data_IF_214210274905
#
_entry.id   IF_214210274905
#
_cell.length_a   1.000
_cell.length_b   1.000
_cell.length_c   1.000
_cell.angle_alpha   90.00
_cell.angle_beta   90.00
_cell.angle_gamma   90.00
#
_symmetry.space_group_name_H-M   'P 1'
#
loop_
_entity.id
_entity.type
_entity.pdbx_description
1 polymer ?
#
# COMPACT_ATOMS: atom_id res chain seq x y z
N UNK A 1 26.44 48.64 1.07
CA UNK A 1 26.74 47.94 -0.19
C UNK A 1 27.09 46.63 -0.32
N UNK A 2 28.00 46.57 0.42
CA UNK A 2 28.69 45.15 0.81
C UNK A 2 27.94 44.56 1.46
N UNK A 3 27.91 44.92 2.70
CA UNK A 3 27.16 44.28 3.86
C UNK A 3 25.39 43.17 2.79
N UNK A 4 25.15 43.72 2.10
CA UNK A 4 23.52 43.62 1.44
C UNK A 4 24.16 42.57 0.29
N UNK A 5 25.13 42.51 -0.13
CA UNK A 5 25.31 41.37 -0.76
C UNK A 5 25.48 39.89 -0.11
N UNK A 6 26.40 40.32 1.00
CA UNK A 6 26.45 39.15 1.72
C UNK A 6 25.20 38.73 2.63
N UNK A 7 24.32 39.10 2.68
CA UNK A 7 23.16 38.76 3.26
C UNK A 7 22.19 37.70 2.36
N UNK A 8 22.32 38.93 0.63
CA UNK A 8 21.56 37.88 -0.25
C UNK A 8 22.41 36.61 -0.82
N UNK A 9 23.71 36.38 -0.43
CA UNK A 9 24.37 34.80 -0.92
C UNK A 9 23.98 33.90 0.16
N UNK A 10 24.12 34.94 1.45
CA UNK A 10 23.23 33.57 2.57
C UNK A 10 21.79 33.01 2.34
N UNK A 11 20.97 34.19 2.01
CA UNK A 11 19.71 33.48 1.23
C UNK A 11 19.48 32.64 0.29
N UNK A 12 20.14 32.92 -0.60
CA UNK A 12 20.42 31.87 -1.75
C UNK A 12 21.17 30.29 -1.62
N UNK A 13 22.34 30.38 -0.31
CA UNK A 13 22.88 29.39 0.23
C UNK A 13 21.57 28.23 1.31
N UNK A 14 20.66 29.28 1.77
CA UNK A 14 19.91 28.51 2.29
C UNK A 14 18.64 28.02 1.75
N UNK A 15 18.38 28.20 0.38
CA UNK A 15 17.54 27.22 -0.35
C UNK A 15 18.00 26.03 -0.63
N UNK A 16 18.62 25.06 -0.15
CA UNK A 16 18.50 23.75 0.28
C UNK A 16 17.43 23.03 -0.06
N UNK A 17 17.50 21.93 -0.88
CA UNK A 17 17.01 20.59 -0.93
C UNK A 17 15.13 20.99 0.17
N UNK A 18 14.30 21.18 -1.11
CA UNK A 18 12.96 21.61 -0.98
C UNK A 18 12.41 20.10 -0.57
N UNK A 19 11.73 19.58 0.23
CA UNK A 19 11.20 18.17 0.70
C UNK A 19 9.33 18.34 0.10
N UNK A 20 9.35 17.71 -0.74
CA UNK A 20 7.43 18.04 -1.21
C UNK A 20 7.01 16.50 -0.32
N UNK A 21 6.33 16.62 0.60
CA UNK A 21 5.45 15.11 1.42
C UNK A 21 4.01 15.04 1.03
N UNK A 22 3.67 14.35 0.02
CA UNK A 22 2.45 13.55 -0.50
C UNK A 22 1.82 12.98 0.51
N UNK A 23 0.37 12.84 0.91
CA UNK A 23 -0.06 11.65 1.06
C UNK A 23 -1.05 11.28 0.14
N UNK A 24 -1.15 9.62 -0.20
CA UNK A 24 -2.24 9.24 -1.12
C UNK A 24 -3.45 8.59 -0.43
N UNK A 25 -4.15 8.69 -0.40
CA UNK A 25 -5.09 7.68 0.40
C UNK A 25 -5.71 6.91 -0.64
N UNK A 26 -4.76 5.59 -1.15
CA UNK A 26 -5.13 4.22 -1.35
C UNK A 26 -6.53 4.06 -1.19
N UNK A 27 -6.88 3.78 -0.43
CA UNK A 27 -8.31 3.53 0.46
C UNK A 27 -9.50 3.83 -0.16
N UNK A 28 -9.22 5.31 -0.71
CA UNK A 28 -10.63 6.06 -1.16
C UNK A 28 -10.91 5.39 -2.68
N UNK A 29 -9.92 4.97 -3.47
CA UNK A 29 -9.81 4.40 -5.20
C UNK A 29 -10.43 2.91 -4.61
N UNK A 30 -10.74 2.13 -3.54
CA UNK A 30 -11.14 1.03 -3.63
C UNK A 30 -12.65 1.49 -2.86
N UNK A 31 -12.82 2.25 -1.86
CA UNK A 31 -13.98 2.50 -0.96
C UNK A 31 -15.32 2.44 -2.38
N UNK A 32 -16.44 1.94 -1.55
CA UNK A 32 -17.80 1.61 -2.23
C UNK A 32 -17.53 1.12 -3.71
N UNK A 33 -16.18 0.68 -4.23
CA UNK A 33 -15.97 -0.03 -5.33
C UNK A 33 -16.43 -1.93 -5.19
N UNK A 34 -16.29 -2.03 -3.92
CA UNK A 34 -16.32 -3.49 -3.37
C UNK A 34 -15.31 -4.16 -3.39
N UNK A 35 -13.86 -3.33 -4.40
CA UNK A 35 -12.96 -4.05 -4.37
C UNK A 35 -11.93 -3.30 -2.75
N UNK A 36 -12.47 -3.04 -1.79
CA UNK A 36 -11.85 -3.01 -0.29
C UNK A 36 -11.73 -3.76 0.44
N UNK A 37 -12.94 -5.15 0.28
CA UNK A 37 -13.07 -6.47 0.64
C UNK A 37 -12.62 -7.50 -0.36
N UNK A 38 -12.17 -8.46 0.15
CA UNK A 38 -11.57 -9.71 -0.28
C UNK A 38 -12.09 -10.72 0.09
N UNK A 39 -13.23 -11.56 -0.57
CA UNK A 39 -14.05 -12.56 0.57
C UNK A 39 -13.15 -14.37 0.32
N UNK A 40 -13.01 -14.57 1.22
CA UNK A 40 -12.82 -16.15 1.09
C UNK A 40 -13.54 -17.12 1.62
N UNK A 41 -13.36 -18.71 1.03
CA UNK A 41 -13.68 -19.66 0.92
C UNK A 41 -13.20 -21.29 1.01
N UNK A 42 -12.55 -21.15 2.03
CA UNK A 42 -11.56 -22.21 1.56
C UNK A 42 -12.03 -23.55 2.33
N UNK A 43 -11.93 -24.65 1.88
CA UNK A 43 -12.32 -26.18 2.35
C UNK A 43 -11.52 -26.50 3.25
N UNK A 44 -11.70 -27.22 4.29
CA UNK A 44 -10.91 -27.90 5.47
C UNK A 44 -9.76 -28.35 4.57
N UNK A 45 -9.10 -28.10 5.28
CA UNK A 45 -7.68 -28.60 5.56
C UNK A 45 -6.49 -28.06 3.64
N UNK A 46 -6.87 -27.38 3.55
CA UNK A 46 -6.88 -26.53 2.36
C UNK A 46 -6.16 -24.96 2.10
N UNK A 47 -5.23 -24.44 1.75
CA UNK A 47 -5.22 -22.98 1.14
C UNK A 47 -5.67 -22.70 -0.28
N UNK A 48 -5.93 -21.13 0.17
CA UNK A 48 -6.38 -20.08 -1.60
C UNK A 48 -5.52 -19.46 -1.39
N UNK A 49 -6.03 -18.38 -2.52
CA UNK A 49 -5.65 -17.39 -2.90
C UNK A 49 -6.75 -16.49 -3.57
N UNK A 50 -7.15 -15.19 -3.28
CA UNK A 50 -7.86 -14.12 -3.60
C UNK A 50 -7.59 -13.14 -3.88
N UNK A 51 -7.62 -12.19 -4.92
CA UNK A 51 -7.05 -11.00 -5.18
C UNK A 51 -8.08 -9.77 -5.69
N UNK A 52 -7.93 -8.22 -5.49
CA UNK A 52 -8.56 -7.21 -6.17
C UNK A 52 -7.00 -6.76 -6.38
N UNK A 53 -7.31 -5.66 -7.75
CA UNK A 53 -6.89 -5.20 -8.57
C UNK A 53 -7.22 -3.71 -9.01
N UNK A 54 -6.50 -2.41 -8.26
CA UNK A 54 -7.18 -1.08 -8.38
C UNK A 54 -6.46 -0.08 -9.12
N UNK A 55 -6.46 0.91 -10.15
CA UNK A 55 -5.85 1.52 -10.24
C UNK A 55 -6.08 3.16 -9.77
N UNK A 56 -4.78 3.04 -9.44
CA UNK A 56 -4.83 4.84 -8.78
C UNK A 56 -4.04 5.95 -9.46
N UNK A 57 -4.80 6.76 -9.01
CA UNK A 57 -4.25 7.89 -10.36
C UNK A 57 -3.49 8.74 -8.88
N UNK A 58 -2.19 9.07 -9.84
CA UNK A 58 -1.30 9.99 -8.70
C UNK A 58 -1.69 11.32 -8.80
N UNK A 59 -1.65 12.33 -7.84
CA UNK A 59 -1.26 14.13 -8.18
C UNK A 59 -0.61 14.80 -9.49
N UNK A 60 -0.91 15.74 -10.17
CA UNK A 60 0.10 15.85 -11.00
C UNK A 60 0.95 16.31 -10.38
N UNK A 61 2.52 16.09 -10.84
CA UNK A 61 3.73 16.60 -10.34
C UNK A 61 4.55 15.58 -10.17
N UNK A 62 4.11 14.36 -9.71
CA UNK A 62 4.79 13.50 -9.86
C UNK A 62 5.14 12.84 -11.00
N UNK A 63 6.76 13.00 -10.70
CA UNK A 63 7.30 12.34 -12.32
C UNK A 63 9.02 13.04 -12.34
N UNK A 64 8.80 14.16 -12.37
CA UNK A 64 9.78 15.26 -11.78
C UNK A 64 10.86 15.22 -11.03
N UNK A 65 10.31 14.96 -9.88
CA UNK A 65 11.18 15.25 -8.46
C UNK A 65 11.48 13.44 -8.62
N UNK A 66 12.94 13.38 -7.80
CA UNK A 66 13.45 12.67 -6.91
C UNK A 66 12.67 11.88 -6.18
N UNK A 67 11.98 10.42 -6.10
CA UNK A 67 11.75 9.58 -4.59
C UNK A 67 12.64 9.66 -3.88
N UNK A 68 12.41 10.41 -2.29
CA UNK A 68 13.38 10.24 -1.45
C UNK A 68 13.07 8.53 -0.67
N UNK A 69 11.91 8.90 -0.33
CA UNK A 69 10.66 7.62 0.31
C UNK A 69 9.38 7.46 0.16
N UNK A 70 9.18 6.14 0.20
CA UNK A 70 7.80 5.79 0.40
C UNK A 70 7.35 4.73 0.96
N UNK A 71 6.39 5.03 1.94
CA UNK A 71 6.02 4.07 3.06
C UNK A 71 4.67 4.05 3.40
N UNK A 72 4.07 3.28 4.02
CA UNK A 72 2.62 2.73 4.69
C UNK A 72 2.45 4.26 5.51
N UNK A 73 2.02 5.23 5.80
CA UNK A 73 1.61 6.09 6.92
C UNK A 73 0.38 5.31 8.02
N UNK A 74 -0.61 5.16 7.41
CA UNK A 74 -1.77 4.71 7.95
C UNK A 74 -2.05 3.66 7.34
N UNK A 75 -2.32 2.42 8.08
CA UNK A 75 -2.93 1.05 7.16
C UNK A 75 -3.67 0.37 8.05
N UNK A 76 -4.81 -0.21 8.01
CA UNK A 76 -5.64 -1.07 8.96
C UNK A 76 -6.84 -1.92 8.20
N UNK A 77 -6.99 -3.12 8.05
CA UNK A 77 -7.95 -3.93 7.67
C UNK A 77 -8.65 -4.76 9.11
N UNK A 78 -9.73 -5.32 8.54
CA UNK A 78 -10.41 -6.71 9.51
C UNK A 78 -10.35 -7.57 8.59
N UNK A 79 -10.06 -8.74 9.47
CA UNK A 79 -10.38 -10.03 9.14
C UNK A 79 -11.92 -10.14 9.79
N UNK A 80 -12.83 -10.53 9.23
CA UNK A 80 -14.34 -10.67 9.48
C UNK A 80 -14.73 -12.25 9.11
N UNK A 81 -14.11 -13.24 10.01
CA UNK A 81 -14.15 -14.67 9.33
C UNK A 81 -15.68 -15.13 10.44
N UNK A 82 -16.13 -15.62 9.80
CA UNK A 82 -17.42 -16.35 9.73
C UNK A 82 -17.34 -17.80 10.61
N UNK A 83 -16.69 -18.34 10.09
CA UNK A 83 -16.24 -19.99 10.04
C UNK A 83 -15.01 -20.33 10.21
N UNK A 84 -15.23 -21.64 10.78
CA UNK A 84 -13.82 -22.30 10.28
C UNK A 84 -12.41 -21.97 11.60
N UNK A 85 -11.22 -22.56 11.44
CA UNK A 85 -10.43 -22.27 11.92
C UNK A 85 -8.91 -21.93 10.81
N UNK A 86 -8.04 -20.72 11.00
CA UNK A 86 -7.06 -20.78 10.00
C UNK A 86 -5.95 -19.89 10.34
N UNK A 87 -5.79 -19.27 9.03
CA UNK A 87 -4.55 -18.21 8.95
C UNK A 87 -4.90 -17.40 7.70
N UNK A 88 -4.72 -15.99 8.06
CA UNK A 88 -4.63 -15.00 6.67
C UNK A 88 -3.62 -14.15 6.45
N UNK A 89 -3.17 -13.95 5.76
CA UNK A 89 -2.29 -13.43 5.25
C UNK A 89 -2.20 -12.16 4.23
N UNK A 90 -1.89 -10.83 3.68
CA UNK A 90 -2.05 -10.30 2.70
C UNK A 90 -1.21 -9.72 1.97
N UNK A 91 -0.79 -9.82 0.75
CA UNK A 91 0.53 -8.78 -0.25
C UNK A 91 0.50 -7.95 -0.95
N UNK A 92 0.68 -6.86 -0.95
CA UNK A 92 0.78 -5.47 -1.68
C UNK A 92 1.77 -5.75 -3.11
N UNK A 93 1.39 -5.43 -4.23
CA UNK A 93 2.19 -5.50 -5.31
C UNK A 93 1.95 -4.15 -6.22
N UNK A 94 2.82 -3.47 -6.72
CA UNK A 94 2.58 -2.60 -7.45
C UNK A 94 3.40 -2.20 -8.76
N UNK A 95 2.12 -1.62 -10.30
CA UNK A 95 2.83 -2.13 -11.42
C UNK A 95 2.46 -1.36 -12.83
N UNK A 96 3.01 -0.88 -13.55
CA UNK A 96 2.23 0.03 -14.26
C UNK A 96 1.11 -0.25 -14.94
N UNK A 97 0.40 -1.30 -14.93
CA UNK A 97 -0.93 -1.87 -15.95
C UNK A 97 -1.00 -3.16 -15.09
N UNK A 98 -2.58 -3.62 -15.22
CA UNK A 98 -3.12 -4.72 -14.29
C UNK A 98 -2.77 -6.02 -14.68
N UNK A 99 -2.43 -6.12 -15.65
CA UNK A 99 -1.59 -7.75 -15.92
C UNK A 99 -0.22 -7.97 -15.30
N UNK A 100 0.66 -7.12 -15.23
CA UNK A 100 1.77 -6.69 -14.56
C UNK A 100 1.71 -6.90 -13.02
N UNK A 101 0.85 -6.76 -12.62
CA UNK A 101 0.57 -6.76 -10.79
C UNK A 101 0.72 -8.40 -10.89
N UNK A 102 0.38 -8.94 -11.47
CA UNK A 102 0.56 -10.81 -11.04
C UNK A 102 2.03 -10.97 -11.29
N UNK A 103 2.84 -10.25 -12.15
CA UNK A 103 4.43 -10.59 -12.34
C UNK A 103 5.13 -9.86 -11.39
N UNK A 104 4.59 -8.40 -10.96
CA UNK A 104 5.63 -7.66 -10.33
C UNK A 104 6.19 -8.15 -8.76
N UNK A 105 7.32 -8.11 -8.30
CA UNK A 105 7.71 -8.09 -7.30
C UNK A 105 6.50 -7.78 -6.02
N UNK A 106 6.81 -8.41 -4.89
CA UNK A 106 6.04 -8.31 -3.55
C UNK A 106 6.97 -6.98 -3.38
N UNK A 107 5.90 -6.04 -3.43
CA UNK A 107 5.87 -4.38 -2.14
C UNK A 107 5.87 -4.47 -0.43
N UNK A 108 5.02 -5.37 -0.59
CA UNK A 108 4.88 -5.11 1.10
C UNK A 108 3.96 -6.75 1.58
N UNK A 109 4.88 -7.46 2.81
CA UNK A 109 4.38 -8.64 3.23
C UNK A 109 3.79 -8.39 4.25
N UNK A 110 1.81 -8.72 4.51
CA UNK A 110 1.46 -8.64 5.92
C UNK A 110 1.21 -10.00 6.39
N UNK A 111 2.16 -10.70 7.67
CA UNK A 111 2.40 -11.56 7.70
C UNK A 111 0.65 -12.14 8.29
N UNK A 112 0.74 -13.46 8.24
CA UNK A 112 -0.44 -14.21 8.33
C UNK A 112 -1.21 -13.67 10.39
N UNK A 113 -2.24 -13.99 10.17
CA UNK A 113 -3.14 -13.75 11.32
C UNK A 113 -3.61 -14.54 11.33
N UNK A 114 -4.00 -15.73 12.58
CA UNK A 114 -4.59 -16.54 12.90
C UNK A 114 -6.18 -16.22 13.49
N UNK A 115 -7.22 -17.06 13.01
CA UNK A 115 -8.81 -16.58 13.16
C UNK A 115 -9.17 -17.90 13.34
N UNK A 116 -10.34 -17.65 14.28
CA UNK A 116 -11.31 -19.35 15.11
C UNK A 116 -12.16 -18.72 15.34
N UNK A 117 -13.43 -19.75 14.23
CA UNK A 117 -14.81 -19.57 14.78
C UNK A 117 -15.32 -17.89 14.34
N UNK A 118 -16.36 -17.38 14.47
CA UNK A 118 -16.93 -16.12 14.08
C UNK A 118 -16.03 -15.11 14.75
N UNK A 119 -15.77 -14.29 14.28
CA UNK A 119 -14.96 -13.50 15.60
C UNK A 119 -14.31 -12.43 14.12
N UNK A 120 -14.14 -10.99 14.75
CA UNK A 120 -13.06 -9.68 13.98
C UNK A 120 -12.08 -9.57 14.25
N UNK A 121 -11.06 -9.92 14.24
CA UNK A 121 -9.39 -9.47 13.88
C UNK A 121 -9.32 -8.06 12.96
N UNK A 122 -9.01 -7.12 13.87
CA UNK A 122 -7.84 -5.75 13.26
C UNK A 122 -6.37 -6.48 13.06
N UNK A 123 -6.25 -5.38 11.32
CA UNK A 123 -4.65 -5.86 11.32
C UNK A 123 -4.40 -4.74 10.99
N UNK A 124 -3.11 -4.38 11.37
CA UNK A 124 -2.15 -3.57 11.30
C UNK A 124 -1.39 -3.86 10.04
N UNK A 125 -0.95 -2.16 9.19
CA UNK A 125 -0.61 -2.45 7.76
C UNK A 125 0.30 -1.32 7.79
N UNK A 126 1.62 -1.74 7.66
CA UNK A 126 2.59 -1.27 8.39
C UNK A 126 3.50 -1.43 6.95
N UNK A 127 4.58 -0.61 6.83
CA UNK A 127 6.00 -1.00 5.77
C UNK A 127 6.43 0.21 4.78
N UNK A 128 7.61 0.02 4.43
CA UNK A 128 8.62 0.59 3.68
C UNK A 128 8.28 0.32 1.85
N UNK A 129 8.13 0.83 1.30
CA UNK A 129 7.99 0.55 -0.31
C UNK A 129 8.58 1.10 -1.24
N UNK A 130 9.90 1.65 -0.32
CA UNK A 130 11.52 2.85 -1.02
C UNK A 130 12.10 1.64 -1.93
N UNK A 131 12.21 1.75 -3.24
CA UNK A 131 13.21 1.11 -3.87
C UNK A 131 12.28 0.22 -4.31
N UNK A 132 11.28 -0.84 -4.40
CA UNK A 132 10.39 -1.45 -4.41
C UNK A 132 9.33 -1.01 -6.04
N UNK A 133 9.08 0.73 -5.38
CA UNK A 133 7.72 1.16 -6.17
C UNK A 133 8.55 2.75 -6.69
N UNK A 134 9.83 2.93 -6.68
CA UNK A 134 10.57 4.38 -6.94
C UNK A 134 9.86 4.82 -8.16
N UNK A 135 10.18 3.96 -9.25
CA UNK A 135 10.09 4.02 -10.64
C UNK A 135 8.29 3.99 -10.94
N UNK A 136 7.30 3.67 -10.36
CA UNK A 136 6.43 3.40 -10.61
C UNK A 136 5.54 5.06 -10.05
N UNK A 137 6.04 5.18 -8.89
CA UNK A 137 5.10 6.63 -8.65
C UNK A 137 5.84 8.04 -9.15
N UNK A 138 7.07 7.62 -10.37
CA UNK A 138 6.87 8.76 -11.30
C UNK A 138 5.78 8.81 -12.46
N UNK A 139 4.84 7.72 -12.26
CA UNK A 139 4.22 7.94 -13.47
C UNK A 139 2.90 8.19 -12.81
N UNK A 140 2.05 9.06 -14.06
CA UNK A 140 0.60 9.65 -13.57
C UNK A 140 -0.61 8.48 -13.26
N UNK A 141 -0.11 7.59 -13.27
CA UNK A 141 -1.07 6.00 -12.81
C UNK A 141 -0.11 5.14 -12.46
N UNK A 142 -0.74 4.46 -11.25
CA UNK A 142 0.09 2.93 -11.21
C UNK A 142 -1.26 2.25 -10.58
N UNK A 143 -1.02 0.82 -10.49
CA UNK A 143 -2.05 -0.10 -10.21
C UNK A 143 -1.35 -0.78 -8.86
N UNK A 144 -2.45 -0.97 -8.41
CA UNK A 144 -2.39 -2.06 -6.83
C UNK A 144 -3.14 -2.95 -7.22
N UNK A 145 -2.17 -4.23 -6.67
CA UNK A 145 -2.99 -5.04 -6.51
C UNK A 145 -2.83 -5.75 -4.82
N UNK A 146 -3.73 -6.07 -4.09
CA UNK A 146 -3.60 -6.48 -2.60
C UNK A 146 -4.10 -7.94 -2.69
N UNK A 147 -3.71 -9.45 -2.34
CA UNK A 147 -3.51 -10.51 -2.79
C UNK A 147 -4.08 -11.15 -1.03
N UNK A 148 -4.83 -11.91 -1.02
CA UNK A 148 -5.02 -12.41 0.36
C UNK A 148 -4.63 -13.74 0.22
N UNK A 149 -3.83 -14.35 1.45
CA UNK A 149 -3.52 -16.02 1.11
C UNK A 149 -4.48 -16.85 2.46
N UNK A 150 -5.10 -17.34 2.22
CA UNK A 150 -5.90 -18.58 3.37
C UNK A 150 -5.43 -19.44 3.52
N UNK A 151 -4.91 -19.84 4.97
CA UNK A 151 -4.54 -21.50 4.82
C UNK A 151 -5.54 -21.77 5.84
N UNK A 152 -6.71 -22.78 5.94
CA UNK A 152 -7.55 -23.49 6.50
C UNK A 152 -6.91 -24.41 7.45
N UNK A 153 -6.66 -24.81 8.82
CA UNK A 153 -6.10 -25.77 9.66
C UNK A 153 -7.25 -26.45 10.36
N UNK A 154 -8.89 -25.89 10.30
CA UNK A 154 -9.78 -26.45 10.92
C UNK A 154 -10.00 -27.63 10.04
N UNK A 155 -11.36 -28.28 10.69
CA UNK A 155 -12.12 -29.56 10.12
C UNK A 155 -13.55 -29.35 9.01
N UNK A 156 -13.88 -27.98 9.08
CA UNK A 156 -14.99 -27.05 9.00
C UNK A 156 -14.49 -25.83 7.86
N UNK A 157 -14.93 -25.75 6.77
CA UNK A 157 -14.69 -24.66 5.72
C UNK A 157 -14.21 -23.43 6.66
N UNK A 158 -13.54 -22.60 6.04
CA UNK A 158 -13.16 -21.29 6.89
C UNK A 158 -13.29 -20.38 5.69
N UNK A 159 -14.52 -20.19 6.23
CA UNK A 159 -15.36 -18.56 5.75
C UNK A 159 -15.18 -16.92 6.12
N UNK A 160 -15.26 -15.71 5.57
CA UNK A 160 -15.02 -14.57 5.90
C UNK A 160 -14.83 -13.80 4.81
N UNK A 161 -14.48 -12.73 4.65
CA UNK A 161 -13.98 -11.41 4.62
C UNK A 161 -12.47 -10.94 5.21
N UNK A 162 -11.63 -10.23 4.11
CA UNK A 162 -10.78 -9.44 4.61
C UNK A 162 -11.04 -8.08 4.12
N UNK A 163 -11.46 -6.89 5.03
CA UNK A 163 -12.17 -5.35 4.90
C UNK A 163 -10.69 -4.38 4.80
N UNK A 164 -10.32 -3.85 4.34
CA UNK A 164 -9.41 -2.97 4.14
C UNK A 164 -10.58 -1.61 4.64
N UNK A 165 -9.54 -1.18 5.80
CA UNK A 165 -10.27 0.22 6.50
C UNK A 165 -9.60 1.29 6.57
N UNK A 166 -8.34 1.09 5.99
CA UNK A 166 -7.85 2.60 5.59
C UNK A 166 -6.46 2.02 4.73
N UNK A 167 -5.94 2.95 4.05
CA UNK A 167 -4.12 2.51 2.96
C UNK A 167 -4.26 3.86 2.98
N UNK A 168 -3.12 4.54 3.77
CA UNK A 168 -2.80 5.85 3.37
C UNK A 168 -0.75 5.53 2.70
N UNK A 169 -0.57 6.01 2.02
CA UNK A 169 0.47 6.15 1.14
C UNK A 169 1.82 7.31 1.52
N UNK A 170 2.49 7.92 1.99
CA UNK A 170 3.07 8.84 2.27
C UNK A 170 4.11 8.49 1.07
N UNK A 171 4.74 9.62 0.06
CA UNK A 171 5.94 9.90 -0.48
C UNK A 171 6.59 10.80 -0.17
N UNK A 172 7.73 10.97 -0.13
CA UNK A 172 8.47 11.81 0.14
C UNK A 172 9.35 12.28 -1.06
N UNK A 173 9.14 13.16 -1.53
CA UNK A 173 9.58 14.04 -2.87
C UNK A 173 10.76 14.77 -2.85
N UNK A 174 12.72 14.73 -3.23
CA UNK A 174 13.60 15.66 -2.85
C UNK A 174 13.41 16.54 -4.21
N UNK A 175 13.45 17.66 -4.59
CA UNK A 175 13.64 18.32 -5.22
C UNK A 175 15.00 18.99 -5.43
N UNK A 176 15.80 18.57 -6.41
CA UNK A 176 17.52 18.74 -6.50
C UNK A 176 17.12 19.53 -7.49
N UNK A 177 16.99 21.20 -6.82
CA UNK A 177 16.98 22.59 -7.87
C UNK A 177 18.06 22.83 -8.31
N UNK A 178 18.64 22.19 -8.47
CA UNK A 178 20.68 21.95 -9.43
C UNK A 178 20.62 20.57 -10.06
#
# INVERSE_FOLDING_TARGET
MKAFAAALLVLVAACGEGRAIFNIDAYSFLAGTGKDTIPYNIPAGLSGTASTVQKINLPPGFGSSGIDSIGIRTGSANLINATGSGSIGFQLFFASDSAATYTAPMALNIPPTNVSGAQTVPVVITGDLTGVVDSLFKQQTLWMRIAATANNTGVTALTGKGALTALVIRVILQDKIF
#
